data_IF_250642077808
#
_entry.id   IF_250642077808
#
_cell.length_a   1.000
_cell.length_b   1.000
_cell.length_c   1.000
_cell.angle_alpha   90.00
_cell.angle_beta   90.00
_cell.angle_gamma   90.00
#
_symmetry.space_group_name_H-M   'P 1'
#
loop_
_entity.id
_entity.type
_entity.pdbx_description
1 polymer ?
#
# COMPACT_ATOMS: atom_id res chain seq x y z
N UNK A 1 -10.74 18.94 21.61
CA UNK A 1 -9.75 18.11 21.18
C UNK A 1 -8.60 16.78 21.62
N UNK A 2 -8.67 16.53 20.47
CA UNK A 2 -7.66 15.01 21.00
C UNK A 2 -6.99 15.06 21.63
N UNK A 3 -6.53 14.23 22.40
CA UNK A 3 -4.74 14.51 23.37
C UNK A 3 -3.73 13.95 22.18
N UNK A 4 -2.59 14.58 22.67
CA UNK A 4 -1.31 13.73 21.32
C UNK A 4 -1.25 12.25 22.08
N UNK A 5 -2.00 11.33 23.04
CA UNK A 5 -1.32 10.11 23.03
C UNK A 5 -2.70 9.47 22.33
N UNK A 6 -3.83 10.10 22.26
CA UNK A 6 -5.34 9.85 20.97
C UNK A 6 -4.42 9.72 19.79
N UNK A 7 -3.77 10.97 19.05
CA UNK A 7 -3.26 11.03 17.99
C UNK A 7 -2.54 10.46 17.85
N UNK A 8 -1.55 9.58 18.55
CA UNK A 8 -0.67 8.96 18.27
C UNK A 8 -1.38 7.10 18.18
N UNK A 9 -1.99 7.09 18.36
CA UNK A 9 -2.62 5.68 18.83
C UNK A 9 -3.63 5.69 17.53
N UNK A 10 -4.41 6.97 16.87
CA UNK A 10 -5.12 7.39 15.66
C UNK A 10 -4.40 6.73 14.83
N UNK A 11 -2.99 7.51 14.75
CA UNK A 11 -1.92 7.50 13.65
C UNK A 11 -1.24 5.79 13.23
N UNK A 12 -1.20 5.11 14.94
CA UNK A 12 -0.57 3.52 14.35
C UNK A 12 -1.87 3.15 13.96
N UNK A 13 -3.03 3.27 14.51
CA UNK A 13 -4.65 2.07 13.40
C UNK A 13 -4.36 2.74 12.33
N UNK A 14 -4.13 3.69 11.98
CA UNK A 14 -4.48 4.19 10.56
C UNK A 14 -3.46 3.33 9.31
N UNK A 15 -2.22 3.01 10.05
CA UNK A 15 -0.42 2.11 9.34
C UNK A 15 -0.94 1.33 9.62
N UNK A 16 -1.32 0.46 10.58
CA UNK A 16 -1.95 -1.06 10.51
C UNK A 16 -2.72 -1.01 9.80
N UNK A 17 -3.88 -0.43 9.16
CA UNK A 17 -5.21 -0.81 8.00
C UNK A 17 -4.41 -0.96 6.64
N UNK A 18 -3.20 0.34 6.57
CA UNK A 18 -2.79 0.64 5.55
C UNK A 18 -2.28 -0.56 5.37
N UNK A 19 -1.38 -1.23 5.65
CA UNK A 19 -0.37 -2.60 5.75
C UNK A 19 -1.29 -3.60 5.74
N UNK A 20 -2.01 -3.91 6.34
CA UNK A 20 -3.13 -5.28 6.12
C UNK A 20 -3.57 -4.79 4.75
N UNK A 21 -4.48 -3.69 4.23
CA UNK A 21 -4.60 -3.54 3.27
C UNK A 21 -3.67 -4.03 1.84
N UNK A 22 -2.25 -2.94 1.64
CA UNK A 22 -1.24 -3.59 1.05
C UNK A 22 -0.76 -4.81 0.55
N UNK A 23 -1.35 -5.60 1.96
CA UNK A 23 -0.91 -6.97 2.09
C UNK A 23 -1.74 -8.32 0.83
N UNK A 24 -2.92 -7.32 1.41
CA UNK A 24 -4.43 -8.22 0.75
C UNK A 24 -4.40 -8.18 -0.60
N UNK A 25 -4.26 -7.07 -1.38
CA UNK A 25 -3.72 -6.12 -2.31
C UNK A 25 -2.77 -7.08 -3.71
N UNK A 26 -1.23 -7.15 -2.42
CA UNK A 26 -0.47 -8.01 -2.72
C UNK A 26 -0.74 -9.56 -3.31
N UNK A 27 -1.65 -9.97 -2.26
CA UNK A 27 -1.99 -11.01 -2.60
C UNK A 27 -2.75 -11.52 -3.27
N UNK A 28 -3.93 -10.16 -3.75
CA UNK A 28 -4.84 -10.44 -4.86
C UNK A 28 -4.24 -10.44 -6.34
N UNK A 29 -2.82 -10.32 -6.20
CA UNK A 29 -1.83 -9.69 -7.17
C UNK A 29 -2.21 -8.67 -8.13
N UNK A 30 -1.19 -7.58 -6.83
CA UNK A 30 -0.67 -6.34 -7.48
C UNK A 30 0.03 -6.12 -7.79
N UNK A 31 0.29 -5.45 -8.95
CA UNK A 31 1.38 -5.40 -9.89
C UNK A 31 2.32 -4.42 -9.67
N UNK A 32 3.47 -4.18 -10.04
CA UNK A 32 4.33 -2.91 -9.93
C UNK A 32 3.70 -1.62 -10.12
N UNK A 33 3.17 -1.47 -11.38
CA UNK A 33 2.28 -0.69 -11.83
C UNK A 33 1.41 0.24 -11.51
N UNK A 34 0.15 -1.19 -11.11
CA UNK A 34 -0.93 -0.55 -9.83
C UNK A 34 0.17 0.38 -8.71
N UNK A 35 0.92 -0.33 -7.92
CA UNK A 35 1.47 0.35 -7.09
C UNK A 35 2.25 1.94 -7.49
N UNK A 36 2.63 2.11 -8.06
CA UNK A 36 3.29 3.09 -9.05
C UNK A 36 2.02 4.09 -9.46
N UNK A 37 1.24 3.62 -9.62
CA UNK A 37 -0.25 4.56 -9.78
C UNK A 37 -0.62 4.62 -8.75
N UNK A 38 -0.80 4.35 -7.65
CA UNK A 38 -1.09 4.20 -6.40
C UNK A 38 -0.57 5.13 -5.42
N UNK A 39 1.01 5.26 -5.35
CA UNK A 39 1.72 6.63 -5.19
C UNK A 39 1.85 7.79 -5.61
N UNK A 40 1.19 7.50 -7.46
CA UNK A 40 1.30 9.05 -7.37
C UNK A 40 -0.14 9.76 -7.22
N UNK A 41 -1.47 8.75 -6.93
CA UNK A 41 -2.52 9.62 -6.79
C UNK A 41 -2.33 9.60 -5.29
N UNK A 42 -1.98 8.88 -4.34
CA UNK A 42 -2.16 9.24 -3.18
C UNK A 42 -0.57 9.04 -2.23
N UNK A 43 0.31 9.79 -2.80
CA UNK A 43 1.81 9.60 -2.29
C UNK A 43 2.08 9.05 -0.09
N UNK A 44 0.89 10.25 -0.20
CA UNK A 44 0.50 10.14 1.49
C UNK A 44 0.41 8.63 2.03
N UNK A 45 -0.27 7.65 1.46
CA UNK A 45 -0.56 6.50 1.91
C UNK A 45 0.63 5.44 1.11
N UNK A 46 0.73 5.59 -0.08
CA UNK A 46 1.39 4.62 -0.36
C UNK A 46 3.14 4.68 -0.78
N UNK A 47 3.46 5.78 -0.93
CA UNK A 47 4.87 6.05 -0.59
C UNK A 47 5.67 5.45 -0.02
N UNK A 48 5.64 5.02 1.29
CA UNK A 48 6.05 3.82 2.27
C UNK A 48 6.58 2.58 1.41
N UNK A 49 5.56 2.38 0.55
CA UNK A 49 5.78 1.47 -0.07
C UNK A 49 6.60 0.90 -1.26
N UNK A 50 6.99 2.17 -1.49
CA UNK A 50 7.76 2.02 -3.03
C UNK A 50 8.97 1.20 -3.15
N UNK A 51 9.54 0.83 -2.16
CA UNK A 51 10.59 -0.28 -1.97
C UNK A 51 10.27 -1.63 -2.29
N UNK A 52 8.71 -1.72 -2.54
CA UNK A 52 8.17 -3.28 -3.37
C UNK A 52 7.83 -2.71 -4.82
N UNK A 53 8.49 -1.75 -5.36
CA UNK A 53 8.30 -1.69 -6.66
C UNK A 53 9.05 -2.61 -7.24
N UNK A 54 10.48 -3.28 -6.96
CA UNK A 54 11.41 -3.39 -7.35
C UNK A 54 11.09 -5.22 -6.91
N UNK A 55 10.20 -5.66 -6.26
CA UNK A 55 10.25 -6.90 -5.49
C UNK A 55 8.35 -7.21 -6.23
N UNK A 56 7.64 -6.44 -6.72
CA UNK A 56 6.46 -6.62 -7.33
C UNK A 56 6.36 -7.61 -8.54
N UNK A 57 5.80 -7.89 -9.31
CA UNK A 57 6.00 -8.58 -10.82
C UNK A 57 5.33 -7.92 -11.39
N UNK A 58 5.55 -7.48 -12.61
CA UNK A 58 5.46 -6.70 -13.73
C UNK A 58 4.06 -7.00 -13.99
N UNK A 59 3.21 -6.86 -14.55
CA UNK A 59 1.42 -6.56 -14.75
C UNK A 59 1.80 -7.44 -16.59
N UNK A 60 3.22 -7.52 -16.78
CA UNK A 60 3.13 -8.59 -18.29
C UNK A 60 3.49 -9.85 -18.07
N UNK A 61 4.35 -10.19 -16.57
CA UNK A 61 4.81 -11.13 -16.14
C UNK A 61 3.38 -11.92 -15.45
N UNK A 62 2.62 -11.41 -15.05
CA UNK A 62 0.98 -11.63 -14.31
C UNK A 62 0.44 -12.77 -15.34
N UNK A 63 0.18 -13.72 -15.25
CA UNK A 63 -1.22 -14.39 -15.70
C UNK A 63 -2.48 -13.72 -15.80
N UNK A 64 -3.42 -12.88 -16.26
CA UNK A 64 -4.88 -12.44 -16.07
C UNK A 64 -5.16 -13.96 -15.40
N UNK A 65 -5.81 -13.67 -14.12
CA UNK A 65 -6.64 -14.43 -13.51
C UNK A 65 -7.88 -14.38 -14.59
N UNK A 66 -8.00 -15.22 -14.77
CA UNK A 66 -9.17 -14.99 -15.97
C UNK A 66 -10.77 -15.07 -15.26
#
# INVERSE_FOLDING_TARGET
MPTQQQVFHQVQRNLADANLTFMDLVREGMTREELARNIERRPSLWERYAGFLDVLPSSAAQPVAA
#
